data_IF_368187577713
#
_entry.id   IF_368187577713
#
_cell.length_a   1.000
_cell.length_b   1.000
_cell.length_c   1.000
_cell.angle_alpha   90.00
_cell.angle_beta   90.00
_cell.angle_gamma   90.00
#
_symmetry.space_group_name_H-M   'P 1'
#
loop_
_entity.id
_entity.type
_entity.pdbx_description
1 polymer ?
#
# COMPACT_ATOMS: atom_id res chain seq x y z
N UNK A 1 -16.87 57.13 45.99
CA UNK A 1 -16.07 55.79 45.71
C UNK A 1 -17.06 54.28 45.87
N UNK A 2 -16.96 53.72 44.08
CA UNK A 2 -17.54 52.58 44.13
C UNK A 2 -16.87 51.77 43.32
N UNK A 3 -16.34 50.66 43.55
CA UNK A 3 -15.61 49.71 43.32
C UNK A 3 -15.68 48.65 42.05
N UNK A 4 -15.35 48.70 40.99
CA UNK A 4 -15.55 48.11 40.40
C UNK A 4 -15.34 46.55 40.61
N UNK A 5 -16.03 45.62 40.84
CA UNK A 5 -15.64 44.23 40.86
C UNK A 5 -15.58 43.18 39.40
N UNK A 6 -14.66 43.20 39.10
CA UNK A 6 -14.10 42.03 38.54
C UNK A 6 -14.37 40.66 39.27
N UNK A 7 -15.35 39.80 38.67
CA UNK A 7 -15.70 38.70 38.93
C UNK A 7 -14.66 37.45 38.15
N UNK A 8 -14.40 37.36 39.06
CA UNK A 8 -12.80 36.02 39.26
C UNK A 8 -13.78 34.73 38.25
N UNK A 9 -13.72 34.75 37.18
CA UNK A 9 -14.04 32.75 36.54
C UNK A 9 -13.46 32.42 36.88
N UNK A 10 -14.56 30.93 37.45
CA UNK A 10 -14.24 30.04 38.22
C UNK A 10 -12.74 28.96 37.47
N UNK A 11 -11.98 28.83 38.76
CA UNK A 11 -10.55 27.75 38.36
C UNK A 11 -11.37 26.27 37.16
N UNK A 12 -12.68 26.28 37.73
CA UNK A 12 -13.07 24.67 37.33
C UNK A 12 -13.89 25.22 35.98
N UNK A 13 -13.80 26.45 35.61
CA UNK A 13 -14.29 26.54 34.09
C UNK A 13 -13.09 26.66 33.09
N UNK A 14 -12.62 27.35 33.57
CA UNK A 14 -10.91 27.55 32.75
C UNK A 14 -9.77 26.43 32.52
N UNK A 15 -10.39 25.82 33.55
CA UNK A 15 -9.70 24.05 33.43
C UNK A 15 -10.38 23.56 32.47
N UNK A 16 -11.97 23.33 32.15
CA UNK A 16 -12.56 22.49 31.17
C UNK A 16 -12.51 22.76 29.95
N UNK A 17 -12.15 24.56 29.88
CA UNK A 17 -11.86 25.19 28.47
C UNK A 17 -10.75 24.73 27.77
N UNK A 18 -9.78 24.79 28.47
CA UNK A 18 -8.20 24.49 28.34
C UNK A 18 -8.19 22.83 27.89
N UNK A 19 -8.94 21.96 28.61
CA UNK A 19 -9.06 20.58 28.09
C UNK A 19 -10.12 20.44 26.95
N UNK A 20 -11.24 21.26 26.54
CA UNK A 20 -11.65 20.82 25.37
C UNK A 20 -10.80 21.68 24.15
N UNK A 21 -10.34 22.75 24.44
CA UNK A 21 -9.10 23.94 23.74
C UNK A 21 -7.90 22.90 23.26
N UNK A 22 -7.34 22.19 24.17
CA UNK A 22 -6.34 20.60 23.74
C UNK A 22 -6.47 19.60 23.22
N UNK A 23 -7.88 19.35 23.45
CA UNK A 23 -8.77 18.57 22.95
C UNK A 23 -9.05 18.68 21.36
N UNK A 24 -9.77 19.41 21.43
CA UNK A 24 -9.97 20.24 19.78
C UNK A 24 -8.28 20.44 18.78
N UNK A 25 -7.37 20.54 19.35
CA UNK A 25 -6.67 21.11 18.90
C UNK A 25 -5.59 19.96 18.31
N UNK A 26 -5.71 18.46 19.47
CA UNK A 26 -5.43 17.30 19.37
C UNK A 26 -5.97 17.01 17.81
N UNK A 27 -7.69 16.46 18.32
CA UNK A 27 -8.17 16.60 16.65
C UNK A 27 -7.97 16.54 15.34
N UNK A 28 -7.59 18.39 15.48
CA UNK A 28 -7.12 18.81 14.09
C UNK A 28 -5.52 18.32 13.76
N UNK A 29 -4.96 18.11 14.37
CA UNK A 29 -3.64 17.29 14.17
C UNK A 29 -3.42 15.91 13.75
N UNK A 30 -4.96 15.01 14.31
CA UNK A 30 -5.03 13.84 13.70
C UNK A 30 -5.36 13.79 12.54
N UNK A 31 -6.34 14.77 12.35
CA UNK A 31 -7.07 14.90 10.74
C UNK A 31 -6.34 15.58 9.85
N UNK A 32 -5.06 16.77 10.28
CA UNK A 32 -4.67 16.86 9.50
C UNK A 32 -3.51 15.78 8.87
N UNK A 33 -2.92 15.07 10.06
CA UNK A 33 -1.98 14.29 9.76
C UNK A 33 -2.53 13.10 8.72
N UNK A 34 -3.81 12.71 8.42
CA UNK A 34 -4.18 12.31 6.92
C UNK A 34 -4.47 13.21 5.81
N UNK A 35 -5.34 14.37 6.22
CA UNK A 35 -5.49 15.07 5.34
C UNK A 35 -4.39 15.96 4.17
N UNK A 36 -3.41 15.92 5.59
CA UNK A 36 -2.07 16.45 4.80
C UNK A 36 -1.68 15.91 3.72
N UNK A 37 -1.91 14.31 3.28
CA UNK A 37 -1.27 13.86 2.33
C UNK A 37 -2.68 13.22 0.86
N UNK A 38 -3.85 13.39 1.30
CA UNK A 38 -4.76 13.01 0.38
C UNK A 38 -5.60 14.51 -0.28
N UNK A 39 -6.33 14.86 -1.09
CA UNK A 39 -7.56 15.98 -0.98
C UNK A 39 -8.71 16.29 -0.25
N UNK A 40 -8.90 16.97 0.04
CA UNK A 40 -9.78 17.08 1.04
C UNK A 40 -11.33 16.63 1.73
N UNK A 41 -11.60 15.93 -0.40
CA UNK A 41 -12.98 15.18 0.04
C UNK A 41 -12.28 13.21 0.27
N UNK A 42 -11.11 13.14 0.34
CA UNK A 42 -10.66 11.59 1.47
C UNK A 42 -11.78 11.06 2.11
N UNK A 43 -12.26 12.03 3.89
CA UNK A 43 -13.12 11.50 4.19
C UNK A 43 -14.20 11.43 3.89
N UNK A 44 -14.74 12.13 2.94
CA UNK A 44 -16.47 11.86 2.70
C UNK A 44 -16.34 10.42 2.02
N UNK A 45 -15.13 10.33 1.15
CA UNK A 45 -15.13 9.45 0.17
C UNK A 45 -15.10 7.92 1.03
N UNK A 46 -14.04 8.10 2.16
CA UNK A 46 -13.71 6.65 3.33
C UNK A 46 -15.04 6.56 4.21
N UNK A 47 -15.91 7.54 4.31
CA UNK A 47 -17.13 7.39 4.94
C UNK A 47 -18.15 6.78 4.21
N UNK A 48 -18.11 6.76 2.91
CA UNK A 48 -18.95 5.95 1.96
C UNK A 48 -18.80 4.60 2.05
N UNK A 49 -17.78 4.62 1.80
CA UNK A 49 -17.23 2.78 1.64
C UNK A 49 -17.42 1.89 3.07
N UNK A 50 -18.16 0.61 2.51
CA UNK A 50 -18.80 -0.28 3.30
C UNK A 50 -18.00 -1.00 4.00
N UNK A 51 -18.26 -1.43 5.45
CA UNK A 51 -17.35 -2.57 6.06
C UNK A 51 -16.69 -1.75 7.30
N UNK A 52 -16.26 -2.27 8.40
CA UNK A 52 -15.22 -1.79 9.73
C UNK A 52 -14.09 -1.63 9.66
N UNK A 53 -13.16 -0.66 9.55
CA UNK A 53 -11.76 -0.16 9.03
C UNK A 53 -11.45 0.86 9.92
N UNK A 54 -10.37 0.90 9.99
CA UNK A 54 -9.33 1.86 10.50
C UNK A 54 -8.17 2.36 9.47
N UNK A 55 -7.32 3.44 10.01
CA UNK A 55 -6.28 4.26 9.44
C UNK A 55 -5.31 4.27 10.84
N UNK A 56 -4.23 4.02 10.76
CA UNK A 56 -3.07 4.53 11.62
C UNK A 56 -1.83 4.65 11.17
N UNK A 57 -1.49 6.08 11.75
CA UNK A 57 -0.39 7.03 11.51
C UNK A 57 0.55 6.31 12.06
N UNK A 58 1.95 5.69 11.84
CA UNK A 58 3.21 5.45 12.39
C UNK A 58 4.25 6.77 12.50
N UNK A 59 3.98 7.49 11.84
CA UNK A 59 4.99 8.61 12.15
C UNK A 59 4.23 9.33 13.19
N UNK A 60 3.66 9.68 13.97
CA UNK A 60 3.36 10.08 15.34
C UNK A 60 3.51 9.20 16.07
N UNK A 61 3.36 9.64 17.42
CA UNK A 61 4.19 9.23 18.36
C UNK A 61 2.88 8.21 18.93
N UNK A 62 3.07 7.04 19.45
CA UNK A 62 2.17 5.79 19.92
C UNK A 62 1.27 5.07 18.80
N UNK A 63 1.34 5.31 17.34
CA UNK A 63 0.79 4.97 15.92
C UNK A 63 -0.70 5.18 16.30
N UNK A 64 -1.10 5.99 16.37
CA UNK A 64 -2.55 6.74 17.17
C UNK A 64 -3.73 6.26 15.46
N UNK A 65 -4.88 5.96 15.83
CA UNK A 65 -5.94 5.25 14.69
C UNK A 65 -5.97 7.47 14.28
N UNK A 66 -5.52 7.37 12.90
CA UNK A 66 -6.15 8.90 12.33
C UNK A 66 -7.67 8.87 11.48
N UNK A 67 -7.62 7.24 11.41
CA UNK A 67 -9.33 7.43 11.10
C UNK A 67 -9.99 6.48 11.34
N UNK A 68 -11.73 6.58 11.79
CA UNK A 68 -11.99 5.21 12.05
C UNK A 68 -13.79 5.16 10.79
N UNK A 69 -13.88 4.16 10.35
CA UNK A 69 -14.89 4.42 9.71
C UNK A 69 -16.35 3.99 10.23
N UNK A 70 -17.05 4.38 9.39
CA UNK A 70 -18.99 3.89 10.13
C UNK A 70 -18.91 2.99 10.77
N UNK A 71 -18.59 1.91 10.11
CA UNK A 71 -19.20 0.42 9.98
C UNK A 71 -18.14 0.11 11.09
N UNK A 72 -16.82 0.30 11.60
CA UNK A 72 -16.42 0.46 12.81
C UNK A 72 -16.63 0.68 13.88
N UNK A 73 -17.45 1.96 13.97
CA UNK A 73 -17.90 2.50 14.97
C UNK A 73 -19.15 1.18 15.33
N UNK A 74 -20.12 0.80 14.43
CA UNK A 74 -21.06 0.18 14.53
C UNK A 74 -20.81 -1.79 15.10
N UNK A 75 -19.81 -2.00 14.29
CA UNK A 75 -19.10 -3.19 14.63
C UNK A 75 -19.08 -3.26 16.44
N UNK A 76 -17.90 -2.04 16.55
CA UNK A 76 -17.56 -1.89 18.16
C UNK A 76 -17.95 -0.84 19.23
N UNK A 77 -18.96 -0.98 18.69
CA UNK A 77 -20.12 0.00 19.43
C UNK A 77 -18.89 1.64 19.92
N UNK A 78 -17.91 1.74 19.87
CA UNK A 78 -17.44 2.69 20.36
C UNK A 78 -17.46 4.15 19.05
N UNK A 79 -17.21 5.46 19.47
CA UNK A 79 -17.98 6.49 18.93
C UNK A 79 -16.75 6.65 18.33
N UNK A 80 -16.74 7.47 17.14
CA UNK A 80 -15.04 7.79 16.09
C UNK A 80 -14.49 8.65 16.87
N UNK A 81 -14.63 9.38 17.64
CA UNK A 81 -14.06 10.36 18.47
C UNK A 81 -13.59 9.38 20.10
N UNK A 82 -13.86 8.37 20.42
CA UNK A 82 -13.91 7.78 21.65
C UNK A 82 -12.27 6.62 21.36
N UNK A 83 -11.87 6.63 19.59
CA UNK A 83 -10.87 6.04 19.07
C UNK A 83 -9.80 6.60 18.30
N UNK A 84 -10.26 7.50 18.02
CA UNK A 84 -9.52 8.79 17.11
C UNK A 84 -8.19 9.21 18.42
N UNK A 85 -6.80 9.29 17.79
CA UNK A 85 -5.89 9.71 18.55
C UNK A 85 -5.42 8.85 19.58
N UNK A 86 -5.93 7.27 19.86
CA UNK A 86 -5.82 6.29 20.42
C UNK A 86 -5.06 4.95 19.64
N UNK A 87 -4.35 3.69 20.36
CA UNK A 87 -3.32 2.76 19.70
C UNK A 87 -4.77 1.69 19.50
N UNK A 88 -4.59 1.50 18.34
CA UNK A 88 -5.37 0.14 18.19
C UNK A 88 -5.78 -0.81 19.09
N UNK A 89 -4.74 -0.96 20.21
CA UNK A 89 -5.36 -2.19 21.57
C UNK A 89 -6.88 -1.53 22.11
N UNK A 90 -7.19 -0.48 22.12
CA UNK A 90 -8.60 -0.09 22.60
C UNK A 90 -9.08 -1.03 22.49
N UNK A 91 -9.37 -1.92 21.17
CA UNK A 91 -10.28 -2.92 21.15
C UNK A 91 -9.69 -4.56 21.72
N UNK A 92 -8.59 -4.32 22.96
CA UNK A 92 -8.27 -5.98 23.33
C UNK A 92 -8.26 -5.83 24.62
N UNK A 93 -8.61 -6.82 25.82
CA UNK A 93 -9.10 -7.22 26.35
C UNK A 93 -8.08 -8.10 27.19
N UNK A 94 -9.07 -8.71 28.11
CA UNK A 94 -7.73 -9.87 29.30
C UNK A 94 -8.07 -11.31 28.60
N UNK A 95 -8.69 -11.82 27.66
CA UNK A 95 -8.81 -12.93 27.09
C UNK A 95 -8.20 -12.93 25.25
N UNK A 96 -7.81 -11.54 25.24
CA UNK A 96 -6.92 -11.43 23.97
C UNK A 96 -5.76 -12.18 23.71
N UNK A 97 -5.83 -12.87 22.91
CA UNK A 97 -4.46 -13.62 22.54
C UNK A 97 -3.12 -13.25 22.52
N UNK A 98 -2.66 -13.05 23.43
CA UNK A 98 -0.90 -12.60 23.49
C UNK A 98 0.08 -13.57 22.33
N UNK A 99 -0.17 -14.20 21.66
CA UNK A 99 0.50 -14.60 20.05
C UNK A 99 0.25 -14.33 18.98
N UNK A 100 -1.60 -14.11 19.01
CA UNK A 100 -1.77 -13.04 17.77
C UNK A 100 -1.57 -11.93 18.00
N UNK A 101 -1.53 -11.01 19.32
CA UNK A 101 -1.19 -10.06 19.57
C UNK A 101 0.23 -9.93 19.08
N UNK A 102 1.33 -10.24 19.02
CA UNK A 102 2.55 -10.71 19.06
C UNK A 102 2.63 -10.39 17.19
N UNK A 103 2.27 -11.43 16.78
CA UNK A 103 1.89 -11.51 15.36
C UNK A 103 1.67 -10.72 14.67
N UNK A 104 0.41 -9.28 14.80
CA UNK A 104 0.18 -7.86 15.12
C UNK A 104 1.79 -7.10 14.98
N UNK A 105 2.27 -7.41 15.79
CA UNK A 105 3.12 -6.30 16.13
C UNK A 105 4.82 -6.73 15.25
N UNK A 106 4.44 -7.87 15.72
CA UNK A 106 5.85 -8.46 14.44
C UNK A 106 5.27 -7.96 12.51
N UNK A 107 4.17 -8.10 11.99
CA UNK A 107 3.84 -7.25 10.72
C UNK A 107 4.37 -6.03 10.99
N UNK A 108 3.37 -5.32 11.94
CA UNK A 108 3.78 -3.82 12.04
C UNK A 108 5.22 -3.51 11.54
N UNK A 109 6.79 -4.29 12.34
CA UNK A 109 7.46 -3.82 12.47
C UNK A 109 8.06 -4.61 11.02
N UNK A 110 7.86 -5.62 10.57
CA UNK A 110 8.16 -6.25 9.22
C UNK A 110 7.61 -5.23 8.18
N UNK A 111 7.10 -4.21 8.32
CA UNK A 111 6.50 -3.53 7.15
C UNK A 111 5.57 -4.04 6.64
N UNK A 112 4.77 -4.93 6.85
CA UNK A 112 4.01 -6.70 6.14
C UNK A 112 2.32 -7.08 6.04
N UNK A 113 2.03 -7.15 5.25
CA UNK A 113 0.96 -7.85 5.42
C UNK A 113 0.40 -8.69 6.50
N UNK A 114 -0.10 -8.92 7.06
CA UNK A 114 -0.77 -9.86 7.85
C UNK A 114 -2.71 -10.38 8.46
N UNK A 115 -2.88 -11.57 7.94
CA UNK A 115 -4.10 -11.59 8.58
C UNK A 115 -4.28 -12.26 10.33
N UNK A 116 -5.09 -12.67 11.02
CA UNK A 116 -5.07 -13.52 11.79
C UNK A 116 -6.39 -12.87 12.50
N UNK A 117 -6.94 -14.30 13.29
CA UNK A 117 -8.33 -14.09 13.96
C UNK A 117 -7.94 -13.69 15.44
N UNK A 118 -8.56 -12.61 15.94
CA UNK A 118 -8.20 -12.47 17.28
C UNK A 118 -9.86 -11.84 18.05
N UNK A 119 -9.27 -12.39 19.42
CA UNK A 119 -11.01 -11.68 19.88
C UNK A 119 -10.60 -10.48 20.54
N UNK A 120 -11.47 -9.02 20.43
CA UNK A 120 -11.57 -8.22 20.74
C UNK A 120 -13.20 -7.61 21.28
N UNK A 121 -12.96 -6.67 22.05
CA UNK A 121 -13.90 -5.65 22.86
C UNK A 121 -15.32 -4.68 22.38
N UNK A 122 -16.10 -5.23 22.71
CA UNK A 122 -17.01 -3.50 22.53
C UNK A 122 -16.53 -2.82 23.71
N UNK A 123 -17.16 -1.81 23.55
CA UNK A 123 -17.63 -0.60 24.65
C UNK A 123 -18.21 -1.04 25.76
N UNK A 124 -19.20 -1.29 25.83
CA UNK A 124 -20.00 -2.47 26.36
C UNK A 124 -19.10 -3.58 27.15
N UNK A 125 -18.14 -3.72 26.72
CA UNK A 125 -16.97 -4.85 27.35
C UNK A 125 -17.75 -6.73 27.02
N UNK A 126 -18.42 -6.62 25.80
CA UNK A 126 -18.80 -7.80 25.13
C UNK A 126 -17.48 -8.22 24.12
N UNK A 127 -17.02 -9.51 24.65
CA UNK A 127 -16.10 -10.29 23.44
C UNK A 127 -16.59 -10.44 22.42
N UNK A 128 -15.93 -10.26 21.01
CA UNK A 128 -16.54 -11.06 19.79
C UNK A 128 -15.32 -11.03 19.15
N UNK A 129 -15.18 -11.73 18.15
CA UNK A 129 -13.68 -12.38 17.43
C UNK A 129 -14.39 -11.92 15.83
N UNK A 130 -12.90 -11.25 15.39
CA UNK A 130 -12.95 -10.68 14.13
C UNK A 130 -11.42 -11.46 13.40
N UNK A 131 -11.36 -11.39 12.47
CA UNK A 131 -10.28 -11.47 10.98
C UNK A 131 -9.78 -10.03 11.29
N UNK A 132 -8.95 -10.54 11.23
CA UNK A 132 -8.20 -8.83 11.29
C UNK A 132 -7.34 -9.08 10.53
N UNK A 133 -7.55 -8.28 9.53
CA UNK A 133 -6.47 -7.82 8.09
C UNK A 133 -5.94 -6.34 7.94
N UNK A 134 -4.45 -6.70 8.65
CA UNK A 134 -4.00 -5.45 8.42
C UNK A 134 -2.93 -5.65 6.87
N UNK A 135 -2.97 -4.14 6.76
CA UNK A 135 -2.18 -3.62 5.32
C UNK A 135 -1.41 -2.51 5.13
N UNK A 136 -0.17 -2.36 4.96
CA UNK A 136 0.81 -1.50 5.33
C UNK A 136 0.14 -0.32 3.73
N UNK A 137 -0.06 1.04 4.36
CA UNK A 137 -0.11 1.91 2.88
C UNK A 137 0.99 2.49 2.81
N UNK A 138 1.81 2.26 1.81
CA UNK A 138 3.21 3.18 1.16
C UNK A 138 3.08 4.28 0.34
N UNK A 139 4.01 4.82 0.23
CA UNK A 139 4.18 5.63 -0.22
C UNK A 139 4.44 5.12 -1.52
N UNK A 140 4.32 5.94 -2.53
CA UNK A 140 4.29 5.06 -4.01
C UNK A 140 5.87 5.50 -4.81
N UNK A 141 6.66 6.12 -4.06
CA UNK A 141 8.08 7.05 -4.83
C UNK A 141 9.10 6.24 -3.81
N UNK A 142 8.94 5.97 -2.70
CA UNK A 142 10.68 5.97 -1.97
C UNK A 142 9.95 4.65 -0.89
N UNK A 143 8.69 3.51 -0.96
CA UNK A 143 8.25 2.63 -0.30
C UNK A 143 8.53 3.01 1.52
N UNK A 144 8.34 4.05 1.65
CA UNK A 144 8.22 4.13 3.24
C UNK A 144 6.73 3.96 3.62
N UNK A 145 6.39 3.49 4.81
CA UNK A 145 5.03 3.87 4.77
C UNK A 145 4.39 4.61 5.72
N UNK A 146 3.47 5.29 5.39
CA UNK A 146 2.34 6.13 5.31
C UNK A 146 1.32 5.72 6.58
N UNK A 147 0.74 4.90 5.96
CA UNK A 147 -0.25 4.25 7.42
C UNK A 147 -0.10 3.07 7.16
N UNK A 148 -0.59 1.97 8.13
CA UNK A 148 -1.64 1.22 8.44
C UNK A 148 -2.74 0.93 8.34
N UNK A 149 -3.44 0.26 7.24
CA UNK A 149 -5.00 -0.20 6.99
C UNK A 149 -4.89 -1.45 8.18
N UNK A 150 -6.20 -1.16 8.87
CA UNK A 150 -6.65 -2.63 9.40
C UNK A 150 -8.21 -2.60 8.98
N UNK A 151 -8.70 -3.82 8.42
CA UNK A 151 -10.08 -4.32 8.12
C UNK A 151 -10.34 -5.25 9.45
N UNK A 152 -11.23 -5.08 10.06
CA UNK A 152 -12.26 -5.79 10.69
C UNK A 152 -13.45 -6.61 9.97
N UNK A 153 -13.32 -8.12 10.10
CA UNK A 153 -14.64 -8.53 9.54
C UNK A 153 -14.55 -9.73 10.46
N UNK A 154 -16.50 -9.83 10.90
CA UNK A 154 -16.81 -10.51 12.40
C UNK A 154 -16.50 -11.96 11.48
N UNK A 155 -15.94 -12.73 12.85
CA UNK A 155 -16.21 -14.27 12.65
C UNK A 155 -17.13 -14.68 13.06
N UNK A 156 -18.09 -15.38 12.13
CA UNK A 156 -19.28 -16.04 13.08
C UNK A 156 -19.10 -17.41 13.61
N UNK A 157 -20.25 -17.35 14.44
CA UNK A 157 -20.49 -18.86 15.09
C UNK A 157 -21.12 -19.76 14.84
N UNK A 158 -19.94 -20.80 13.87
CA UNK A 158 -20.88 -21.70 13.09
C UNK A 158 -21.66 -22.80 14.22
N UNK A 159 -21.36 -22.57 15.47
CA UNK A 159 -21.73 -23.07 16.61
C UNK A 159 -23.11 -22.87 17.34
N UNK A 160 -23.67 -22.13 16.78
CA UNK A 160 -25.17 -22.16 17.24
C UNK A 160 -25.82 -22.32 15.70
N UNK A 161 -26.23 -23.35 15.91
CA UNK A 161 -27.43 -24.09 14.58
C UNK A 161 -28.96 -23.17 14.74
N UNK A 162 -29.18 -22.56 13.85
CA UNK A 162 -30.61 -22.47 12.93
C UNK A 162 -31.28 -23.71 13.61
N UNK A 163 -32.11 -23.88 15.18
CA UNK A 163 -33.25 -24.56 15.12
C UNK A 163 -34.37 -24.68 13.74
N UNK A 164 -33.78 -25.45 12.65
CA UNK A 164 -35.01 -25.73 11.77
C UNK A 164 -35.40 -26.87 12.73
N UNK A 165 -37.14 -26.96 12.49
CA UNK A 165 -37.82 -28.17 12.88
C UNK A 165 -37.86 -29.11 11.97
N UNK A 166 -36.92 -30.31 12.91
CA UNK A 166 -36.67 -31.72 11.93
C UNK A 166 -38.49 -31.98 11.73
N UNK A 167 -39.21 -31.63 10.36
CA UNK A 167 -40.24 -32.64 10.30
C UNK A 167 -39.87 -33.69 9.53
N UNK A 168 -39.94 -34.91 9.46
CA UNK A 168 -39.45 -36.25 9.26
C UNK A 168 -39.53 -36.66 7.95
N UNK A 169 -38.75 -37.41 7.24
CA UNK A 169 -38.96 -38.04 6.05
C UNK A 169 -38.19 -39.29 6.19
N UNK A 170 -38.45 -40.52 6.35
CA UNK A 170 -38.01 -42.05 6.34
C UNK A 170 -36.95 -42.71 5.43
N UNK A 171 -35.78 -43.20 5.85
CA UNK A 171 -35.20 -43.98 5.38
C UNK A 171 -34.79 -44.39 3.95
N UNK A 172 -33.23 -44.50 3.54
CA UNK A 172 -32.55 -45.24 2.43
C UNK A 172 -31.35 -45.79 3.13
N UNK A 173 -31.60 -47.23 3.75
CA UNK A 173 -30.36 -47.95 4.19
C UNK A 173 -29.49 -47.99 2.57
N UNK A 174 -28.30 -47.49 2.99
CA UNK A 174 -27.09 -48.39 1.59
C UNK A 174 -26.10 -48.58 3.08
N UNK A 175 -25.39 -50.01 2.99
CA UNK A 175 -24.22 -50.32 3.79
C UNK A 175 -23.59 -50.87 2.45
N UNK A 176 -21.99 -51.10 2.62
CA UNK A 176 -21.03 -51.47 2.78
C UNK A 176 -19.62 -51.49 3.50
N UNK A 177 -20.09 -53.12 3.97
CA UNK A 177 -18.50 -53.96 4.18
C UNK A 177 -17.15 -53.17 4.65
N UNK A 178 -17.01 -53.09 5.48
CA UNK A 178 -16.32 -54.86 6.61
C UNK A 178 -15.16 -55.22 6.41
N UNK A 179 -14.06 -54.77 7.27
CA UNK A 179 -13.40 -55.99 8.43
C UNK A 179 -12.61 -57.36 7.76
N UNK A 180 -11.27 -57.34 8.53
CA UNK A 180 -11.34 -58.19 10.49
C UNK A 180 -9.83 -58.02 10.29
N UNK A 181 -9.13 -57.50 11.49
CA UNK A 181 -9.29 -58.60 12.36
C UNK A 181 -7.90 -58.41 13.61
N UNK A 182 -7.02 -58.22 14.75
CA UNK A 182 -7.91 -59.45 15.67
C UNK A 182 -7.49 -59.38 16.79
N UNK A 183 -8.29 -60.12 18.26
CA UNK A 183 -7.97 -60.38 19.28
C UNK A 183 -7.24 -60.00 19.74
N UNK A 184 -6.68 -59.49 21.30
CA UNK A 184 -6.41 -59.68 22.88
C UNK A 184 -5.16 -60.40 22.94
N UNK A 185 -3.87 -59.81 23.83
CA UNK A 185 -3.08 -60.78 24.79
C UNK A 185 -3.16 -59.99 25.81
N UNK A 186 -3.01 -60.13 27.18
CA UNK A 186 -2.82 -59.43 28.55
C UNK A 186 -1.68 -58.99 28.82
N UNK A 187 -1.40 -57.49 29.79
CA UNK A 187 -0.89 -57.96 31.07
C UNK A 187 -0.89 -56.94 32.00
N UNK A 188 -1.15 -56.82 32.92
CA UNK A 188 -1.43 -55.64 34.24
C UNK A 188 0.00 -55.15 34.56
N UNK A 189 -0.15 -53.59 34.94
CA UNK A 189 0.69 -53.24 36.24
C UNK A 189 0.47 -51.92 36.65
N UNK A 190 -0.11 -51.90 37.95
CA UNK A 190 -0.66 -50.79 38.86
C UNK A 190 0.08 -50.99 40.37
N UNK A 191 0.96 -49.92 40.32
CA UNK A 191 1.08 -49.71 42.05
C UNK A 191 2.34 -48.52 42.25
N UNK A 192 1.99 -47.61 43.51
CA UNK A 192 1.88 -46.83 43.90
C UNK A 192 2.88 -45.61 44.26
N UNK A 193 2.62 -44.58 43.94
CA UNK A 193 3.07 -43.17 44.55
C UNK A 193 4.15 -42.67 44.65
N UNK A 194 4.36 -41.51 43.53
CA UNK A 194 5.26 -40.16 44.50
C UNK A 194 4.31 -39.27 43.92
N UNK A 195 4.23 -38.14 45.79
CA UNK A 195 3.44 -37.28 45.69
C UNK A 195 4.14 -35.92 44.90
N UNK A 196 3.57 -35.20 43.94
CA UNK A 196 3.72 -34.40 43.42
C UNK A 196 2.65 -33.63 43.54
N UNK A 197 2.59 -32.18 44.09
CA UNK A 197 1.57 -30.76 44.93
C UNK A 197 1.21 -30.99 43.63
N UNK A 198 -0.61 -31.29 44.03
CA UNK A 198 -1.33 -30.15 43.22
C UNK A 198 -1.67 -29.10 43.49
N UNK A 199 -1.20 -28.24 42.77
CA UNK A 199 -1.14 -26.55 42.96
C UNK A 199 -3.00 -26.38 42.04
N UNK A 200 -3.91 -26.46 43.04
CA UNK A 200 -4.97 -26.24 42.59
C UNK A 200 -5.88 -24.96 43.10
N UNK A 201 -5.25 -24.26 42.13
CA UNK A 201 -6.75 -23.40 41.68
C UNK A 201 -6.43 -22.59 40.04
N UNK A 202 -6.49 -23.34 39.14
CA UNK A 202 -7.70 -23.33 37.55
C UNK A 202 -9.09 -23.04 38.03
N UNK A 203 -9.82 -23.35 38.25
CA UNK A 203 -10.98 -21.92 38.55
C UNK A 203 -11.68 -21.13 37.53
N UNK A 204 -12.00 -21.41 36.28
CA UNK A 204 -12.95 -19.80 36.03
C UNK A 204 -11.75 -19.11 35.17
N UNK A 205 -11.88 -19.32 34.04
CA UNK A 205 -11.33 -18.77 32.55
C UNK A 205 -11.13 -19.91 31.69
N UNK A 206 -12.61 -20.38 30.78
CA UNK A 206 -12.49 -21.41 29.93
C UNK A 206 -11.96 -20.12 28.49
N UNK A 207 -11.07 -20.34 28.21
CA UNK A 207 -10.44 -19.16 27.23
C UNK A 207 -10.92 -20.07 25.83
N UNK A 208 -11.82 -18.82 25.23
CA UNK A 208 -12.42 -19.38 24.06
C UNK A 208 -11.79 -19.73 23.13
N UNK A 209 -11.73 -20.93 22.51
CA UNK A 209 -11.00 -21.47 21.23
C UNK A 209 -10.93 -20.31 20.29
N UNK A 210 -9.62 -20.27 20.16
CA UNK A 210 -9.14 -19.34 18.89
C UNK A 210 -9.80 -19.59 17.26
N UNK A 211 -10.62 -19.25 17.03
CA UNK A 211 -11.38 -19.35 15.93
C UNK A 211 -10.62 -19.30 14.69
N UNK A 212 -11.25 -19.62 13.63
CA UNK A 212 -10.61 -20.31 12.36
C UNK A 212 -11.95 -19.15 11.03
N UNK A 213 -11.07 -18.41 10.36
CA UNK A 213 -11.85 -17.79 9.44
C UNK A 213 -12.02 -18.19 8.19
N UNK A 214 -12.94 -18.40 7.98
CA UNK A 214 -13.83 -19.30 7.01
C UNK A 214 -12.72 -18.59 5.85
N UNK A 215 -13.01 -18.94 4.26
CA UNK A 215 -12.52 -18.04 2.91
C UNK A 215 -12.75 -17.55 2.53
N UNK A 216 -14.35 -17.25 2.83
CA UNK A 216 -15.25 -16.22 2.04
C UNK A 216 -14.98 -14.84 3.09
N UNK A 217 -14.76 -15.18 4.49
CA UNK A 217 -14.32 -14.03 5.84
C UNK A 217 -13.01 -13.36 5.20
N UNK A 218 -12.21 -14.14 5.06
CA UNK A 218 -10.63 -13.65 4.37
C UNK A 218 -10.28 -12.58 2.88
N UNK A 219 -11.84 -13.00 1.73
CA UNK A 219 -11.89 -12.82 0.98
C UNK A 219 -12.41 -11.15 0.93
N UNK A 220 -13.38 -11.40 1.74
CA UNK A 220 -13.99 -9.99 2.47
C UNK A 220 -12.87 -8.94 2.52
N UNK A 221 -12.27 -9.63 3.72
CA UNK A 221 -11.24 -8.74 4.13
C UNK A 221 -10.55 -7.93 3.46
N UNK A 222 -9.87 -8.58 2.31
CA UNK A 222 -8.84 -8.61 0.95
C UNK A 222 -9.38 -7.65 0.25
N UNK A 223 -10.83 -7.87 -0.56
CA UNK A 223 -11.37 -7.12 -1.02
C UNK A 223 -12.14 -5.71 -0.93
N UNK A 224 -12.22 -5.53 0.34
CA UNK A 224 -12.20 -4.49 1.22
C UNK A 224 -11.43 -3.58 1.82
N UNK A 225 -10.20 -4.14 1.59
CA UNK A 225 -8.84 -3.58 2.18
C UNK A 225 -8.77 -2.96 0.62
N UNK A 226 -8.35 -3.75 -0.47
CA UNK A 226 -8.26 -3.14 -1.92
C UNK A 226 -9.08 -1.75 -2.37
N UNK A 227 -10.54 -2.11 -2.05
CA UNK A 227 -11.36 -0.87 -2.05
C UNK A 227 -10.54 0.45 -1.27
N UNK A 228 -10.46 0.18 -0.13
CA UNK A 228 -9.69 1.61 0.67
C UNK A 228 -8.67 2.01 0.02
N UNK A 229 -7.71 1.28 -0.47
CA UNK A 229 -6.49 1.69 -1.05
C UNK A 229 -6.61 2.18 -2.08
N UNK A 230 -7.65 1.74 -3.47
CA UNK A 230 -7.68 2.40 -4.25
C UNK A 230 -8.40 3.91 -4.25
N UNK A 231 -9.01 4.23 -3.35
CA UNK A 231 -9.62 4.99 -2.92
C UNK A 231 -8.49 6.36 -2.31
N UNK A 232 -7.93 5.61 -1.02
CA UNK A 232 -6.36 6.37 -1.17
C UNK A 232 -5.82 6.64 -1.86
N UNK A 233 -5.28 5.85 -3.06
CA UNK A 233 -4.69 5.86 -4.32
C UNK A 233 -5.41 7.05 -5.02
N UNK A 234 -6.36 6.86 -5.85
CA UNK A 234 -7.29 8.66 -6.16
C UNK A 234 -7.58 9.79 -5.30
N UNK A 235 -7.29 9.96 -4.41
CA UNK A 235 -7.07 11.46 -3.66
C UNK A 235 -5.76 11.28 -3.32
N UNK A 236 -4.72 10.88 -3.43
CA UNK A 236 -3.26 11.09 -3.29
C UNK A 236 -2.89 11.13 -4.93
N UNK A 237 -3.43 10.96 -6.05
CA UNK A 237 -2.38 11.35 -6.91
C UNK A 237 -3.21 13.69 -6.91
N UNK A 238 -4.08 13.67 -6.23
CA UNK A 238 -4.13 15.09 -6.39
C UNK A 238 -3.34 16.05 -5.36
N UNK A 239 -2.46 14.87 -4.41
CA UNK A 239 -1.48 15.86 -4.23
C UNK A 239 -0.46 15.65 -4.47
N UNK A 240 0.10 14.58 -5.61
CA UNK A 240 0.94 14.38 -5.89
C UNK A 240 1.92 13.18 -5.19
N UNK A 241 1.44 13.16 -3.54
CA UNK A 241 1.91 12.27 -2.75
C UNK A 241 1.22 10.81 -2.76
N UNK A 242 1.53 10.16 -4.31
CA UNK A 242 0.21 8.78 -4.57
C UNK A 242 0.86 7.64 -3.66
N UNK A 243 -0.07 7.56 -3.23
CA UNK A 243 -0.38 5.56 -2.35
C UNK A 243 -0.08 4.79 -2.75
N UNK A 244 0.14 3.11 -2.18
CA UNK A 244 0.60 1.96 -2.72
C UNK A 244 -0.18 0.99 -1.92
N UNK A 245 -0.57 -0.34 -2.00
CA UNK A 245 -0.83 -1.29 -1.17
C UNK A 245 0.06 -2.16 -1.28
N UNK A 246 0.94 -2.03 -2.12
CA UNK A 246 2.35 -3.01 -2.43
C UNK A 246 3.91 -2.23 -1.94
N UNK A 247 4.29 -2.45 -1.17
CA UNK A 247 5.56 -1.55 -1.11
C UNK A 247 6.42 -1.50 -2.51
N UNK A 248 6.89 -0.17 -2.58
CA UNK A 248 7.70 -0.01 -3.79
C UNK A 248 9.37 -0.66 -3.32
N UNK A 249 9.11 -1.89 -3.66
CA UNK A 249 10.61 -2.06 -3.29
C UNK A 249 11.50 -1.11 -3.99
N UNK A 250 12.34 -0.11 -3.47
CA UNK A 250 13.57 0.14 -3.76
C UNK A 250 15.00 -1.30 -3.86
N UNK A 251 14.53 -2.19 -4.14
CA UNK A 251 15.54 -3.42 -4.97
C UNK A 251 15.78 -2.31 -6.15
N UNK A 252 16.96 -2.52 -5.97
CA UNK A 252 18.17 -1.41 -6.48
C UNK A 252 17.82 -1.47 -8.02
N UNK A 253 17.72 -0.32 -8.74
CA UNK A 253 17.02 0.03 -10.46
C UNK A 253 17.91 -1.22 -10.91
N UNK A 254 17.08 -2.13 -11.58
CA UNK A 254 17.25 -3.36 -12.24
C UNK A 254 18.98 -2.96 -12.98
N UNK A 255 20.12 -3.15 -12.93
CA UNK A 255 21.32 -2.67 -13.44
C UNK A 255 21.60 -3.12 -15.21
N UNK A 256 21.08 -2.47 -15.75
CA UNK A 256 21.43 -2.55 -17.02
C UNK A 256 22.55 -3.93 -17.38
N UNK A 257 22.54 -5.20 -18.27
CA UNK A 257 23.92 -5.47 -18.14
C UNK A 257 24.79 -4.80 -19.09
N UNK A 258 26.36 -4.82 -18.40
CA UNK A 258 26.89 -3.98 -19.05
C UNK A 258 27.55 -3.93 -20.72
N UNK A 259 27.10 -4.96 -21.90
CA UNK A 259 27.17 -4.89 -22.62
C UNK A 259 25.85 -3.78 -23.26
N UNK A 260 24.53 -3.62 -23.05
CA UNK A 260 23.51 -2.96 -23.12
C UNK A 260 23.68 -1.20 -22.90
N UNK A 261 24.75 -1.05 -21.70
CA UNK A 261 25.16 0.18 -21.04
C UNK A 261 25.99 0.36 -22.17
N UNK A 262 27.42 -0.33 -22.52
CA UNK A 262 28.36 0.20 -23.33
C UNK A 262 27.67 0.80 -25.27
N UNK A 263 26.50 -0.45 -25.48
CA UNK A 263 25.59 -0.07 -26.52
C UNK A 263 25.12 1.57 -26.41
N UNK A 264 24.11 1.24 -25.33
CA UNK A 264 23.28 2.84 -25.29
C UNK A 264 24.55 3.80 -25.02
N UNK A 265 25.15 3.76 -24.78
CA UNK A 265 26.26 5.10 -24.59
C UNK A 265 26.97 5.57 -25.87
N UNK A 266 26.84 5.01 -26.68
CA UNK A 266 27.63 5.24 -28.02
C UNK A 266 26.92 6.36 -28.78
N UNK A 267 25.45 6.30 -28.47
CA UNK A 267 23.81 7.11 -28.99
C UNK A 267 24.01 8.57 -28.65
N UNK A 268 23.99 9.43 -29.33
CA UNK A 268 23.95 10.72 -29.03
C UNK A 268 23.05 11.41 -28.82
N UNK A 269 22.09 11.15 -29.32
CA UNK A 269 20.39 11.61 -29.15
C UNK A 269 20.09 11.87 -27.52
N UNK A 270 19.40 13.10 -26.95
CA UNK A 270 18.96 12.83 -25.53
C UNK A 270 17.94 12.30 -25.61
N UNK A 271 17.87 10.84 -24.83
CA UNK A 271 16.83 9.98 -23.83
C UNK A 271 17.68 9.49 -23.21
N UNK A 272 16.58 8.85 -22.15
CA UNK A 272 15.84 7.84 -21.35
C UNK A 272 15.64 6.47 -21.54
N UNK A 273 15.70 5.43 -21.16
CA UNK A 273 15.05 4.15 -20.61
C UNK A 273 14.04 4.20 -19.44
N UNK A 274 12.71 3.80 -19.99
CA UNK A 274 11.98 3.73 -18.43
C UNK A 274 11.25 2.00 -18.50
N UNK A 275 11.32 1.75 -17.44
CA UNK A 275 11.05 0.22 -17.05
C UNK A 275 9.23 0.09 -16.78
N UNK A 276 8.17 -0.14 -17.65
CA UNK A 276 6.62 0.25 -16.96
C UNK A 276 6.21 -0.93 -16.41
N UNK A 277 6.70 -1.78 -16.44
CA UNK A 277 6.51 -2.97 -14.98
C UNK A 277 7.07 -2.75 -14.09
N UNK A 278 8.01 -1.85 -13.63
CA UNK A 278 8.26 -1.25 -12.20
C UNK A 278 6.69 -0.26 -11.88
N UNK A 279 6.66 0.03 -10.35
CA UNK A 279 5.89 0.78 -9.96
C UNK A 279 6.60 2.59 -10.42
N UNK A 280 5.73 3.84 -10.76
CA UNK A 280 6.09 4.75 -11.03
C UNK A 280 6.54 5.06 -12.48
N UNK A 281 6.92 3.85 -13.44
CA UNK A 281 7.94 3.81 -14.23
C UNK A 281 8.88 4.12 -14.21
N UNK A 282 10.00 4.36 -13.19
CA UNK A 282 11.47 4.71 -13.33
C UNK A 282 12.49 4.84 -14.61
N UNK A 283 12.83 5.52 -14.41
CA UNK A 283 14.23 5.76 -15.43
C UNK A 283 15.26 4.82 -15.34
N UNK A 284 15.45 3.71 -15.56
CA UNK A 284 16.92 3.03 -15.07
C UNK A 284 17.97 2.91 -15.93
N UNK A 285 18.08 4.03 -16.94
CA UNK A 285 19.43 4.42 -17.86
C UNK A 285 18.78 6.26 -18.40
N UNK A 286 19.42 6.61 -18.33
CA UNK A 286 20.32 8.13 -18.90
C UNK A 286 21.07 8.46 -20.00
N UNK A 287 20.92 8.95 -21.40
CA UNK A 287 22.25 9.51 -21.84
C UNK A 287 23.00 10.60 -21.27
N UNK A 288 24.00 10.64 -21.64
CA UNK A 288 24.88 11.73 -21.26
C UNK A 288 24.25 12.99 -22.03
N UNK A 289 23.85 13.09 -23.08
CA UNK A 289 23.04 14.22 -23.99
C UNK A 289 21.89 14.27 -22.81
N UNK A 290 21.04 13.83 -22.34
CA UNK A 290 20.08 13.69 -21.83
C UNK A 290 20.12 14.76 -20.11
N UNK A 291 21.74 14.09 -19.62
CA UNK A 291 22.05 15.05 -18.68
C UNK A 291 23.02 16.42 -18.62
N UNK A 292 23.16 16.13 -20.11
CA UNK A 292 23.62 17.80 -20.70
C UNK A 292 22.42 18.63 -20.98
N UNK A 293 21.47 18.12 -21.32
CA UNK A 293 20.35 19.09 -21.36
C UNK A 293 19.73 19.44 -20.39
N UNK A 294 19.31 18.79 -19.65
CA UNK A 294 18.73 18.91 -17.78
C UNK A 294 18.69 19.26 -17.07
N UNK A 295 20.43 19.27 -16.78
CA UNK A 295 21.14 19.58 -16.02
C UNK A 295 21.11 18.73 -14.56
N UNK A 296 20.38 17.45 -14.46
CA UNK A 296 20.55 16.56 -13.61
C UNK A 296 21.50 15.72 -13.52
N UNK A 297 21.74 15.43 -12.60
CA UNK A 297 23.59 14.14 -12.15
C UNK A 297 22.26 12.88 -12.95
N UNK A 298 23.39 11.75 -12.96
CA UNK A 298 23.06 10.50 -13.27
C UNK A 298 22.31 9.94 -12.10
N UNK A 299 23.31 9.98 -10.91
CA UNK A 299 22.59 9.74 -9.30
C UNK A 299 21.50 10.17 -8.59
N UNK A 300 20.81 11.33 -9.32
CA UNK A 300 20.08 12.29 -8.94
C UNK A 300 18.58 11.75 -10.48
N UNK A 301 18.79 11.66 -11.36
CA UNK A 301 17.78 11.18 -12.37
C UNK A 301 16.94 9.82 -12.32
N UNK A 302 18.06 8.58 -11.95
CA UNK A 302 17.99 7.45 -12.27
C UNK A 302 16.99 6.57 -10.96
N UNK A 303 16.00 6.23 -11.07
CA UNK A 303 15.11 5.52 -10.26
C UNK A 303 14.06 6.82 -9.83
N UNK A 304 13.83 8.24 -10.51
CA UNK A 304 13.08 8.72 -10.88
C UNK A 304 11.72 8.66 -12.04
N UNK A 305 10.10 9.19 -11.73
CA UNK A 305 9.73 9.22 -13.37
C UNK A 305 10.62 10.20 -13.98
N UNK A 306 9.80 10.40 -15.34
CA UNK A 306 10.38 11.71 -16.48
C UNK A 306 9.55 12.84 -16.05
N UNK A 307 8.31 12.82 -15.21
CA UNK A 307 7.51 13.79 -14.70
C UNK A 307 9.02 15.06 -13.73
N UNK A 308 10.07 14.33 -13.06
CA UNK A 308 10.82 15.64 -12.44
C UNK A 308 11.16 16.70 -14.07
N UNK A 309 11.03 16.57 -14.88
CA UNK A 309 11.43 17.58 -16.03
C UNK A 309 9.97 18.44 -16.60
N UNK A 310 8.75 17.97 -15.89
CA UNK A 310 7.37 19.33 -15.81
C UNK A 310 7.65 20.02 -14.63
N UNK A 311 6.99 21.28 -15.15
CA UNK A 311 6.78 22.35 -14.19
C UNK A 311 5.66 22.93 -14.24
N UNK A 312 5.27 24.15 -14.22
CA UNK A 312 3.94 24.98 -13.90
C UNK A 312 3.68 25.41 -15.49
N UNK A 313 3.97 25.63 -16.38
CA UNK A 313 3.65 25.42 -17.80
C UNK A 313 3.45 24.12 -18.70
N UNK A 314 3.58 23.00 -17.67
CA UNK A 314 3.37 22.15 -18.80
C UNK A 314 1.97 21.31 -18.46
N UNK A 315 1.57 20.91 -20.12
CA UNK A 315 0.37 20.90 -20.30
C UNK A 315 0.15 19.10 -19.96
N UNK A 316 -1.23 19.43 -19.02
CA UNK A 316 -1.71 18.60 -18.56
C UNK A 316 -2.18 17.88 -19.71
N UNK A 317 -3.06 17.72 -20.26
CA UNK A 317 -3.75 17.43 -21.69
C UNK A 317 -2.52 16.64 -22.79
N UNK A 318 -1.68 16.92 -22.67
CA UNK A 318 -0.50 16.17 -23.65
C UNK A 318 -0.01 15.20 -22.54
N UNK A 319 0.19 15.14 -21.05
CA UNK A 319 0.27 14.23 -20.31
C UNK A 319 -0.47 13.14 -20.26
N UNK A 320 -1.92 13.33 -20.55
CA UNK A 320 -2.92 12.66 -20.51
C UNK A 320 -2.77 11.79 -22.18
N UNK A 321 -2.40 12.63 -22.82
CA UNK A 321 -2.06 11.93 -24.36
C UNK A 321 -1.19 10.95 -24.43
N UNK A 322 0.20 11.45 -23.32
CA UNK A 322 1.39 10.14 -23.54
C UNK A 322 0.72 9.26 -23.00
N UNK A 323 0.26 9.44 -21.95
CA UNK A 323 -0.33 8.08 -20.75
C UNK A 323 -1.36 7.09 -21.36
N UNK A 324 -1.58 7.80 -22.62
CA UNK A 324 -2.99 6.62 -23.12
C UNK A 324 -2.37 5.90 -23.87
N UNK A 325 -1.15 6.64 -25.26
CA UNK A 325 0.08 5.82 -25.87
C UNK A 325 0.80 5.05 -25.11
N UNK A 326 0.85 5.02 -23.90
CA UNK A 326 1.69 4.07 -22.85
C UNK A 326 1.04 3.03 -22.63
N UNK A 327 -0.30 3.40 -22.13
CA UNK A 327 -1.63 2.51 -22.12
C UNK A 327 -1.50 1.42 -22.84
N UNK A 328 -1.88 1.87 -24.30
CA UNK A 328 -2.09 0.94 -25.57
C UNK A 328 -0.73 0.43 -26.07
N UNK A 329 0.64 0.78 -25.56
CA UNK A 329 1.78 0.32 -26.27
C UNK A 329 2.11 0.83 -27.39
N UNK A 330 1.55 2.06 -27.83
CA UNK A 330 2.02 2.65 -28.99
C UNK A 330 2.74 3.57 -28.87
N UNK A 331 3.72 4.20 -29.96
CA UNK A 331 4.54 5.24 -29.80
C UNK A 331 3.49 6.96 -30.61
N UNK A 332 3.95 7.98 -29.58
CA UNK A 332 3.59 9.78 -29.57
C UNK A 332 4.70 10.07 -29.90
N UNK A 333 4.45 11.45 -30.81
CA UNK A 333 5.39 12.26 -30.39
C UNK A 333 4.21 13.60 -30.06
N UNK A 334 5.11 14.41 -29.30
CA UNK A 334 3.86 15.80 -28.76
C UNK A 334 4.87 16.73 -28.66
N UNK A 335 4.57 17.92 -28.79
CA UNK A 335 5.13 19.28 -28.35
C UNK A 335 4.81 19.73 -26.30
N UNK A 336 6.03 19.66 -26.29
CA UNK A 336 5.66 19.42 -24.32
C UNK A 336 6.75 21.18 -23.49
N UNK A 337 6.12 21.28 -22.83
CA UNK A 337 6.93 22.62 -21.86
C UNK A 337 7.36 21.91 -20.95
N UNK A 338 9.00 21.07 -21.05
CA UNK A 338 10.02 20.42 -20.04
C UNK A 338 11.18 22.00 -19.38
N UNK A 339 11.11 21.60 -18.11
CA UNK A 339 11.81 22.09 -17.37
C UNK A 339 13.27 21.62 -17.12
N UNK A 340 14.44 22.18 -16.51
CA UNK A 340 15.81 21.79 -16.21
C UNK A 340 15.33 21.97 -14.99
N UNK A 341 16.65 21.09 -14.53
CA UNK A 341 16.86 21.31 -12.89
C UNK A 341 17.09 22.71 -12.12
N UNK A 342 18.24 24.17 -13.05
CA UNK A 342 17.77 25.53 -12.58
C UNK A 342 16.77 25.99 -12.91
N UNK A 343 15.15 25.33 -13.25
CA UNK A 343 14.14 26.41 -12.97
C UNK A 343 14.30 26.38 -14.70
N UNK A 344 14.88 27.25 -15.86
CA UNK A 344 14.69 27.04 -16.67
C UNK A 344 13.75 26.36 -17.84
N UNK A 345 13.00 26.50 -18.31
CA UNK A 345 12.13 25.90 -19.46
C UNK A 345 12.94 25.64 -20.75
N UNK A 346 12.36 24.91 -21.21
CA UNK A 346 12.70 24.76 -22.82
C UNK A 346 11.51 24.10 -24.09
N UNK A 347 11.29 24.60 -24.95
CA UNK A 347 10.25 23.91 -25.49
C UNK A 347 10.78 22.30 -26.46
N UNK A 348 9.91 21.19 -25.53
CA UNK A 348 10.39 19.61 -25.72
C UNK A 348 9.90 19.20 -27.07
N UNK A 349 10.36 18.81 -27.97
CA UNK A 349 9.49 17.73 -29.22
C UNK A 349 10.18 16.69 -28.15
N UNK A 350 8.97 16.04 -27.88
CA UNK A 350 8.81 14.55 -26.93
C UNK A 350 8.41 13.21 -28.02
N UNK A 351 9.63 12.43 -28.04
CA UNK A 351 8.93 11.31 -28.79
C UNK A 351 8.74 10.07 -27.60
N UNK A 352 8.08 9.01 -27.76
CA UNK A 352 7.73 8.15 -26.44
C UNK A 352 7.24 6.75 -27.52
N UNK A 353 8.12 5.75 -27.05
CA UNK A 353 7.68 4.63 -27.70
C UNK A 353 8.26 3.37 -26.90
N UNK A 354 7.16 2.03 -27.30
CA UNK A 354 7.82 1.12 -26.90
C UNK A 354 8.76 -0.06 -26.98
N UNK A 355 9.77 0.27 -26.61
CA UNK A 355 10.92 -1.14 -26.96
C UNK A 355 11.03 -2.42 -26.57
N UNK A 356 10.33 -3.14 -27.48
CA UNK A 356 10.41 -4.53 -27.48
C UNK A 356 11.16 -5.17 -27.80
N UNK A 357 11.58 -6.57 -26.89
CA UNK A 357 12.48 -7.85 -26.87
C UNK A 357 12.54 -8.43 -27.84
N UNK A 358 13.00 -9.79 -27.42
CA UNK A 358 13.23 -10.78 -28.71
C UNK A 358 12.12 -11.49 -28.25
N UNK A 359 11.15 -11.67 -27.47
CA UNK A 359 9.77 -12.26 -27.17
C UNK A 359 8.82 -11.36 -27.78
N UNK A 360 8.96 -10.11 -28.11
CA UNK A 360 8.35 -9.26 -28.58
C UNK A 360 6.85 -8.60 -27.19
N UNK A 361 7.48 -8.69 -25.81
CA UNK A 361 6.96 -7.91 -24.84
C UNK A 361 7.57 -6.60 -24.97
N UNK A 362 6.64 -5.76 -24.35
CA UNK A 362 7.74 -4.23 -23.79
C UNK A 362 8.93 -4.73 -22.82
N UNK A 363 10.10 -4.17 -23.18
CA UNK A 363 11.17 -4.37 -21.79
C UNK A 363 10.99 -3.18 -20.96
N UNK A 364 10.96 -2.17 -22.46
CA UNK A 364 11.23 -0.58 -21.60
C UNK A 364 10.39 0.32 -22.48
N UNK A 365 10.01 1.57 -21.98
CA UNK A 365 9.70 2.31 -22.82
C UNK A 365 10.90 3.57 -23.33
N UNK A 366 11.14 4.18 -24.39
CA UNK A 366 12.62 4.90 -24.47
C UNK A 366 11.60 6.57 -24.85
N UNK A 367 12.03 7.29 -24.76
CA UNK A 367 11.78 8.80 -24.01
C UNK A 367 12.67 9.59 -24.84
N UNK A 368 13.20 10.28 -26.44
CA UNK A 368 13.59 10.71 -27.47
C UNK A 368 13.29 12.45 -26.80
N UNK A 369 14.11 13.30 -25.90
CA UNK A 369 13.95 14.60 -25.84
C UNK A 369 14.73 15.62 -27.04
N UNK A 370 14.19 16.55 -27.21
CA UNK A 370 14.79 17.21 -28.03
C UNK A 370 14.19 18.91 -28.06
N UNK A 371 14.93 19.90 -27.79
CA UNK A 371 15.32 21.08 -27.31
C UNK A 371 15.05 21.89 -28.93
N UNK A 372 13.66 22.40 -29.37
CA UNK A 372 13.61 22.70 -30.15
C UNK A 372 13.99 24.37 -30.52
N UNK A 373 13.90 25.09 -29.36
CA UNK A 373 15.23 26.07 -29.09
C UNK A 373 16.93 26.04 -29.15
N UNK A 374 16.78 24.74 -29.42
CA UNK A 374 18.60 24.74 -28.94
C UNK A 374 18.90 24.57 -31.08
N UNK A 375 20.25 25.13 -31.25
CA UNK A 375 20.86 25.15 -32.01
C UNK A 375 21.71 23.37 -32.39
N UNK A 376 20.40 22.63 -33.21
CA UNK A 376 20.85 20.86 -33.32
C UNK A 376 20.95 21.27 -35.02
N UNK A 377 21.79 20.45 -35.41
CA UNK A 377 22.36 19.73 -36.47
C UNK A 377 22.23 18.36 -36.95
N UNK A 378 20.70 18.52 -37.94
CA UNK A 378 20.08 17.25 -38.37
C UNK A 378 20.51 16.38 -39.64
N UNK A 379 21.81 16.76 -39.55
CA UNK A 379 22.16 16.38 -41.23
C UNK A 379 21.37 16.26 -42.07
N UNK A 380 20.65 17.26 -42.35
CA UNK A 380 19.44 16.81 -43.61
C UNK A 380 17.76 16.08 -43.36
N UNK A 381 17.81 15.84 -41.81
CA UNK A 381 16.78 15.45 -41.40
C UNK A 381 15.95 16.20 -41.02
N UNK A 382 14.46 15.87 -40.25
CA UNK A 382 13.81 16.26 -40.18
C UNK A 382 13.55 15.89 -38.32
N UNK A 383 13.56 16.96 -37.58
CA UNK A 383 13.26 16.67 -35.95
C UNK A 383 12.85 14.81 -35.59
N UNK A 384 12.24 14.44 -36.00
CA UNK A 384 10.88 13.42 -36.25
C UNK A 384 12.45 12.03 -36.57
N UNK A 385 12.35 12.27 -37.90
CA UNK A 385 13.18 11.54 -38.44
C UNK A 385 14.48 11.10 -37.68
N UNK A 386 15.10 12.29 -36.96
CA UNK A 386 16.89 12.41 -35.85
C UNK A 386 16.03 11.19 -34.52
N UNK A 387 14.59 11.66 -33.96
CA UNK A 387 14.77 11.08 -32.96
C UNK A 387 14.19 9.70 -33.19
N UNK A 388 13.55 9.29 -34.24
CA UNK A 388 13.43 8.04 -34.47
C UNK A 388 14.70 6.88 -34.62
N UNK A 389 15.91 8.03 -34.94
CA UNK A 389 17.39 7.10 -35.15
C UNK A 389 17.55 6.48 -33.87
N UNK A 390 17.66 7.22 -32.81
CA UNK A 390 17.86 7.05 -31.40
C UNK A 390 17.04 5.29 -31.15
N UNK A 391 15.59 5.69 -31.75
CA UNK A 391 14.52 4.56 -31.00
C UNK A 391 14.76 3.16 -31.63
N UNK A 392 15.32 3.55 -33.03
CA UNK A 392 16.22 2.57 -34.01
C UNK A 392 17.33 1.88 -32.82
N UNK A 393 18.41 2.57 -32.58
CA UNK A 393 19.31 2.00 -32.32
C UNK A 393 19.27 1.44 -31.10
N UNK A 394 18.57 1.93 -29.99
CA UNK A 394 18.26 1.11 -28.54
C UNK A 394 17.15 0.04 -29.12
N UNK A 395 16.46 -0.11 -29.98
CA UNK A 395 15.45 -1.20 -30.34
C UNK A 395 16.42 -2.54 -31.22
N UNK A 396 18.10 -2.06 -31.42
CA UNK A 396 19.01 -2.86 -32.08
C UNK A 396 19.69 -3.32 -30.69
N UNK A 397 19.88 -2.73 -30.26
CA UNK A 397 20.52 -3.45 -28.88
C UNK A 397 20.21 -3.76 -27.32
N UNK A 398 18.78 -3.36 -27.34
CA UNK A 398 17.83 -4.35 -26.43
C UNK A 398 17.68 -6.12 -27.04
N UNK A 399 17.23 -5.67 -28.49
CA UNK A 399 17.23 -7.16 -29.45
C UNK A 399 18.31 -8.05 -29.85
N UNK A 400 19.89 -7.30 -30.05
CA UNK A 400 20.63 -8.55 -29.97
C UNK A 400 21.36 -9.03 -28.82
N UNK A 401 21.01 -8.44 -27.36
CA UNK A 401 21.81 -8.54 -26.13
C UNK A 401 20.30 -9.77 -25.80
N UNK A 402 19.09 -9.75 -25.96
CA UNK A 402 18.36 -10.87 -25.52
C UNK A 402 18.10 -12.13 -26.06
N UNK A 403 19.12 -12.09 -27.20
CA UNK A 403 19.58 -13.31 -27.75
C UNK A 403 20.65 -14.18 -27.22
N UNK A 404 21.71 -13.25 -26.38
CA UNK A 404 22.58 -13.25 -25.84
C UNK A 404 22.79 -13.72 -24.40
N UNK A 405 21.68 -13.22 -24.05
CA UNK A 405 21.83 -13.08 -22.03
C UNK A 405 20.36 -12.26 -21.66
N UNK A 406 20.22 -12.17 -20.42
CA UNK A 406 19.62 -11.11 -19.52
C UNK A 406 19.64 -10.09 -19.61
N UNK A 407 18.77 -9.17 -20.49
CA UNK A 407 19.09 -7.50 -20.21
C UNK A 407 19.28 -6.84 -18.83
N UNK A 408 19.16 -7.74 -17.81
CA UNK A 408 18.83 -6.79 -16.27
C UNK A 408 19.98 -8.08 -15.37
N UNK A 409 20.72 -7.43 -14.81
CA UNK A 409 21.43 -8.25 -13.56
C UNK A 409 20.09 -8.75 -12.69
N UNK A 410 20.23 -10.01 -11.91
CA UNK A 410 19.37 -10.61 -11.04
C UNK A 410 20.33 -9.84 -9.91
N UNK A 411 19.41 -9.19 -8.79
CA UNK A 411 19.13 -8.65 -7.57
C UNK A 411 20.21 -9.68 -7.07
N UNK A 412 21.54 -8.99 -6.19
CA UNK A 412 22.24 -10.13 -5.20
C UNK A 412 21.12 -9.63 -4.03
#
# INVERSE_FOLDING_TARGET
MASSGAAEADPGEREREREQHDDLHHQRRLASSLTARYSDWVLEALDELPGSFLLTDPALAGHPIVYASRGLAALTGYARREVLGRGARVFQGAATDRAAVAGVREAVRAQRAHQVAILNYRRDGSPHWVLLHLAPVFHARDGSVLHFLAVQVPIDDAGRGAGAPCRGAQGAVLAACREEARVDDDFPCASYSGKVFVDMDRRGLEAEKPRIASDSEKEKAISTANSIVAALNRYSKLTGLVVSGKRCDSVGIPALSSSLNLSLGRIKQSFVLTHSCLPDMPIIYASDAFLSLTGYSREEILGCNCRVLNGPGTSLEVIEEINQHICSEQACTVDLLSYRKDGSSFPDLLHVSPIRDASGKVAFHIWVHLDVGAKHDFNGLTPEVWQLGAVGAVRVAVRGLSASGSLLRPSQ
#
